data_IF_405937665956
#
_entry.id   IF_405937665956
#
_cell.length_a   1.000
_cell.length_b   1.000
_cell.length_c   1.000
_cell.angle_alpha   90.00
_cell.angle_beta   90.00
_cell.angle_gamma   90.00
#
_symmetry.space_group_name_H-M   'P 1'
#
loop_
_entity.id
_entity.type
_entity.pdbx_description
1 polymer ?
#
# COMPACT_ATOMS: atom_id res chain seq x y z
N UNK A 1 13.78 8.27 25.68
CA UNK A 1 13.83 7.06 26.44
C UNK A 1 13.94 6.10 24.97
N UNK A 2 15.52 4.95 25.29
CA UNK A 2 15.65 4.48 23.96
C UNK A 2 14.41 3.42 23.83
N UNK A 3 14.08 3.03 22.62
CA UNK A 3 12.80 2.17 22.38
C UNK A 3 13.34 0.58 22.55
N UNK A 4 12.74 -0.19 23.38
CA UNK A 4 13.01 -1.74 23.28
C UNK A 4 13.18 -2.73 21.90
N UNK A 5 12.22 -2.42 21.12
CA UNK A 5 12.31 -2.88 19.70
C UNK A 5 12.14 -1.83 18.63
N UNK A 6 12.72 -2.41 17.37
CA UNK A 6 13.15 -1.03 16.10
C UNK A 6 11.35 -1.65 15.94
N UNK A 7 11.29 -3.08 15.65
CA UNK A 7 9.81 -3.24 14.85
C UNK A 7 8.40 -4.29 15.83
N UNK A 8 7.26 -3.65 16.39
CA UNK A 8 6.36 -4.44 16.69
C UNK A 8 5.50 -4.66 15.52
N UNK A 9 5.17 -6.41 15.29
CA UNK A 9 4.03 -6.45 14.53
C UNK A 9 2.79 -6.54 15.49
N UNK A 10 1.76 -6.40 15.28
CA UNK A 10 0.03 -6.13 15.56
C UNK A 10 -0.45 -6.72 14.52
N UNK A 11 -1.38 -7.59 15.44
CA UNK A 11 -1.97 -8.62 14.38
C UNK A 11 -1.02 -9.93 14.20
N UNK A 12 -0.27 -9.91 14.95
CA UNK A 12 0.87 -11.59 14.50
C UNK A 12 0.36 -12.45 14.34
N UNK A 13 -0.69 -13.02 15.02
CA UNK A 13 -1.20 -14.35 14.89
C UNK A 13 -2.24 -14.56 13.68
N UNK A 14 -2.55 -13.46 12.75
CA UNK A 14 -3.77 -13.65 11.66
C UNK A 14 -2.53 -14.24 10.55
N UNK A 15 -3.21 -14.37 9.76
CA UNK A 15 -2.58 -15.35 8.35
C UNK A 15 -1.50 -14.43 7.69
N UNK A 16 -1.66 -13.03 7.37
CA UNK A 16 -0.84 -11.83 6.81
C UNK A 16 0.23 -12.18 7.91
N UNK A 17 -0.24 -11.44 8.90
CA UNK A 17 0.75 -11.42 10.35
C UNK A 17 2.04 -12.76 10.50
N UNK A 18 1.44 -13.49 10.19
CA UNK A 18 2.10 -14.83 10.02
C UNK A 18 3.38 -14.75 8.48
N UNK A 19 3.25 -14.26 7.91
CA UNK A 19 4.12 -14.43 7.00
C UNK A 19 5.31 -12.98 7.26
N UNK A 20 4.68 -11.93 7.99
CA UNK A 20 5.80 -11.07 8.31
C UNK A 20 6.28 -11.83 9.33
N UNK A 21 6.25 -12.39 10.47
CA UNK A 21 6.75 -12.93 11.25
C UNK A 21 7.88 -14.37 10.73
N UNK A 22 7.37 -14.85 9.68
CA UNK A 22 8.31 -15.67 8.98
C UNK A 22 9.67 -14.95 8.17
N UNK A 23 8.93 -13.55 7.50
CA UNK A 23 9.86 -12.78 6.86
C UNK A 23 10.54 -12.16 7.42
N UNK A 24 10.58 -11.58 8.61
CA UNK A 24 11.24 -10.72 9.78
C UNK A 24 12.21 -12.04 10.33
N UNK A 25 12.19 -13.26 10.31
CA UNK A 25 12.54 -14.43 11.02
C UNK A 25 13.95 -14.38 9.87
N UNK A 26 13.87 -14.84 8.70
CA UNK A 26 14.84 -15.28 7.86
C UNK A 26 15.42 -13.65 7.45
N UNK A 27 14.76 -13.14 7.69
CA UNK A 27 15.75 -11.36 7.37
C UNK A 27 17.22 -11.41 7.90
N UNK A 28 18.03 -10.55 6.60
CA UNK A 28 19.74 -10.77 6.96
C UNK A 28 20.21 -9.59 7.76
N UNK A 29 19.08 -8.75 8.08
CA UNK A 29 19.38 -7.50 8.94
C UNK A 29 19.07 -7.98 10.66
N UNK A 30 18.44 -9.11 10.64
CA UNK A 30 18.29 -9.74 12.28
C UNK A 30 17.37 -8.51 13.60
N UNK A 31 17.02 -6.92 12.90
CA UNK A 31 16.86 -6.43 14.00
C UNK A 31 15.76 -6.65 15.25
N UNK A 32 15.60 -6.22 16.36
CA UNK A 32 14.77 -6.68 17.00
C UNK A 32 13.62 -6.18 17.39
N UNK A 33 12.93 -7.33 17.23
CA UNK A 33 11.33 -7.33 17.23
C UNK A 33 10.41 -7.70 18.40
N UNK A 34 9.50 -7.83 18.08
CA UNK A 34 8.22 -8.10 19.06
C UNK A 34 7.05 -8.56 17.97
N UNK A 35 6.39 -9.45 18.26
CA UNK A 35 5.05 -10.04 18.03
C UNK A 35 3.69 -9.40 19.16
N UNK A 36 2.99 -8.62 18.44
CA UNK A 36 1.25 -8.47 19.38
C UNK A 36 0.03 -8.51 18.57
N UNK A 37 -0.84 -9.10 19.93
CA UNK A 37 -1.77 -9.27 19.39
C UNK A 37 -2.43 -9.63 20.89
N UNK A 38 -3.95 -9.83 21.03
CA UNK A 38 -5.03 -9.95 22.13
C UNK A 38 -4.59 -10.90 22.66
N UNK A 39 -4.10 -12.30 22.92
CA UNK A 39 -3.97 -13.51 23.57
C UNK A 39 -3.02 -14.01 23.59
N UNK A 40 -2.33 -13.71 24.74
CA UNK A 40 -1.12 -14.68 25.32
C UNK A 40 -1.12 -16.03 24.51
N UNK A 41 -1.98 -16.63 24.79
CA UNK A 41 -2.38 -18.26 24.32
C UNK A 41 -1.71 -18.43 22.63
N UNK A 42 -2.83 -17.79 21.83
CA UNK A 42 -2.59 -17.61 20.47
C UNK A 42 -0.79 -17.34 20.51
N UNK A 43 -0.54 -16.01 20.86
CA UNK A 43 1.02 -15.69 20.66
C UNK A 43 1.87 -16.98 21.27
N UNK A 44 2.12 -17.46 22.11
CA UNK A 44 2.38 -18.34 22.37
C UNK A 44 2.67 -19.66 21.53
N UNK A 45 1.18 -20.15 20.85
CA UNK A 45 1.19 -20.71 20.18
C UNK A 45 2.04 -20.43 18.63
N UNK A 46 1.64 -19.05 18.81
CA UNK A 46 2.39 -18.73 17.11
C UNK A 46 4.20 -18.87 17.02
N UNK A 47 4.76 -18.41 18.54
CA UNK A 47 6.02 -18.74 18.81
C UNK A 47 6.31 -19.90 18.97
N UNK A 48 5.53 -20.88 19.23
CA UNK A 48 5.96 -22.52 19.18
C UNK A 48 5.95 -23.19 17.58
N UNK A 49 4.99 -22.64 16.94
CA UNK A 49 4.79 -22.87 15.58
C UNK A 49 5.49 -22.81 14.42
N UNK A 50 5.99 -21.58 14.44
CA UNK A 50 7.17 -20.57 13.62
C UNK A 50 8.74 -21.07 14.14
N UNK A 51 8.77 -21.49 15.51
CA UNK A 51 10.00 -21.79 16.01
C UNK A 51 10.65 -20.28 16.46
N UNK A 52 10.10 -19.50 16.92
CA UNK A 52 10.69 -17.89 17.25
C UNK A 52 11.51 -18.14 18.40
N UNK A 53 13.06 -17.30 18.27
CA UNK A 53 13.63 -17.45 19.27
C UNK A 53 13.34 -16.77 20.48
N UNK A 54 14.06 -17.01 21.46
CA UNK A 54 13.43 -15.98 22.90
C UNK A 54 13.95 -15.22 22.29
N UNK A 55 14.33 -14.30 21.44
CA UNK A 55 14.89 -12.97 21.86
C UNK A 55 13.76 -12.23 21.08
N UNK A 56 13.17 -12.68 20.44
CA UNK A 56 11.53 -12.33 19.73
C UNK A 56 10.23 -12.50 21.07
N UNK A 57 10.17 -10.61 21.01
CA UNK A 57 9.23 -10.23 22.49
C UNK A 57 7.69 -10.61 22.06
N UNK A 58 7.03 -10.35 23.17
CA UNK A 58 5.75 -11.04 23.35
C UNK A 58 5.06 -9.60 23.67
N UNK A 59 4.07 -9.45 23.21
CA UNK A 59 3.02 -8.07 23.84
C UNK A 59 1.86 -8.01 23.39
N UNK A 60 1.19 -8.37 24.78
CA UNK A 60 -0.50 -8.11 24.94
C UNK A 60 -0.81 -6.80 24.39
N UNK A 61 -1.64 -6.94 23.66
CA UNK A 61 -2.43 -5.56 23.05
C UNK A 61 -3.91 -5.56 22.46
N UNK A 62 -4.81 -4.86 22.60
CA UNK A 62 -6.13 -4.89 22.46
C UNK A 62 -6.79 -3.69 21.62
N UNK A 63 -7.41 -3.21 20.87
CA UNK A 63 -7.79 -2.19 20.23
C UNK A 63 -8.86 -1.53 21.07
N UNK A 64 -9.56 -2.51 22.05
CA UNK A 64 -10.56 -2.11 22.69
C UNK A 64 -10.10 -1.16 24.19
N UNK A 65 -8.82 -1.45 24.42
CA UNK A 65 -7.96 -1.18 25.66
C UNK A 65 -6.67 -0.14 25.42
N UNK A 66 -7.25 0.93 25.32
CA UNK A 66 -5.78 1.95 25.07
C UNK A 66 -4.93 2.08 25.61
N UNK A 67 -4.76 1.80 26.93
CA UNK A 67 -3.50 1.20 28.17
C UNK A 67 -2.60 0.36 27.29
N UNK A 68 -3.10 -0.34 26.89
CA UNK A 68 -2.64 -1.91 26.26
C UNK A 68 -1.94 -1.49 25.06
N UNK A 69 -2.60 -0.05 24.25
CA UNK A 69 -1.88 0.26 22.91
C UNK A 69 -1.14 1.32 23.33
N UNK A 70 -0.90 2.13 24.50
CA UNK A 70 0.20 2.76 24.83
C UNK A 70 1.29 2.06 25.56
N UNK A 71 1.31 1.20 26.04
CA UNK A 71 2.24 -0.02 26.73
C UNK A 71 3.21 -0.28 25.26
N UNK A 72 2.33 -0.95 24.31
CA UNK A 72 3.04 -1.70 23.08
C UNK A 72 3.44 -0.72 22.41
N UNK A 73 3.07 0.57 22.17
CA UNK A 73 3.79 1.51 21.15
C UNK A 73 5.04 2.05 22.01
N UNK A 74 4.83 2.48 23.23
CA UNK A 74 6.14 2.75 23.66
C UNK A 74 7.58 2.36 23.68
N UNK A 75 6.89 0.74 23.57
CA UNK A 75 8.46 -0.15 23.13
C UNK A 75 9.08 0.03 21.84
N UNK A 76 8.08 0.06 20.85
CA UNK A 76 8.50 0.34 19.25
C UNK A 76 9.15 1.18 18.74
N UNK A 77 10.08 1.75 18.00
CA UNK A 77 10.34 2.45 16.91
C UNK A 77 9.47 2.88 15.73
N UNK A 78 8.68 1.62 15.48
CA UNK A 78 7.78 1.34 14.45
C UNK A 78 6.90 0.29 14.61
N UNK A 79 5.54 0.48 14.45
CA UNK A 79 4.18 -0.60 14.72
C UNK A 79 4.00 -0.39 13.31
N UNK A 80 4.28 -2.17 13.07
CA UNK A 80 3.43 -3.02 12.16
C UNK A 80 2.14 -3.10 12.65
N UNK A 81 0.73 -2.19 11.75
CA UNK A 81 -0.19 -2.97 11.75
C UNK A 81 -0.92 -3.84 11.17
N UNK A 82 -1.31 -4.89 11.26
CA UNK A 82 -2.31 -5.94 10.59
C UNK A 82 -3.43 -6.11 11.15
N UNK A 83 -4.16 -5.37 11.96
CA UNK A 83 -5.27 -5.84 12.68
C UNK A 83 -6.67 -5.35 11.84
N UNK A 84 -6.69 -5.50 10.60
CA UNK A 84 -7.94 -5.28 10.05
C UNK A 84 -9.16 -5.84 9.98
N UNK A 85 -10.44 -5.26 9.71
CA UNK A 85 -10.62 -4.03 9.48
C UNK A 85 -10.95 -2.68 10.40
N UNK A 86 -10.08 -1.91 9.44
CA UNK A 86 -9.08 -1.02 10.31
C UNK A 86 -9.74 -0.17 11.20
N UNK A 87 -11.49 0.80 10.60
CA UNK A 87 -12.38 1.36 10.96
C UNK A 87 -13.08 0.67 12.66
N UNK A 88 -13.63 -0.70 12.03
CA UNK A 88 -14.47 -1.04 12.86
C UNK A 88 -13.55 -2.18 13.61
N UNK A 89 -11.81 -2.17 14.48
CA UNK A 89 -11.46 -2.32 14.97
C UNK A 89 -10.45 -1.20 15.78
N UNK A 90 -11.40 0.33 15.91
CA UNK A 90 -10.98 1.20 16.48
C UNK A 90 -8.98 1.13 16.26
N UNK A 91 -8.64 1.48 15.33
CA UNK A 91 -7.32 1.48 14.60
C UNK A 91 -6.64 3.02 14.61
N UNK A 92 -7.68 4.49 14.87
CA UNK A 92 -7.38 5.18 15.03
C UNK A 92 -7.07 5.18 16.33
N UNK A 93 -6.92 4.65 17.47
CA UNK A 93 -6.60 4.84 18.80
C UNK A 93 -5.31 4.01 18.61
N UNK A 94 -4.73 3.38 17.58
CA UNK A 94 -3.63 2.62 17.81
C UNK A 94 -2.78 3.67 17.21
N UNK A 95 -3.32 4.63 16.02
CA UNK A 95 -1.95 5.65 15.36
C UNK A 95 -2.33 6.55 16.27
N UNK A 96 -3.37 6.79 16.99
CA UNK A 96 -3.08 7.95 18.27
C UNK A 96 -1.96 7.49 19.34
N UNK A 97 -1.96 6.51 19.67
CA UNK A 97 -0.93 5.86 20.67
C UNK A 97 0.77 5.61 19.72
N UNK A 98 0.32 5.78 19.28
CA UNK A 98 1.67 5.35 17.79
C UNK A 98 2.50 7.24 17.78
N UNK A 99 1.58 7.77 18.02
CA UNK A 99 1.73 9.88 17.77
C UNK A 99 2.38 9.76 19.63
N UNK A 100 1.58 9.89 20.22
CA UNK A 100 1.48 9.47 21.39
C UNK A 100 3.05 9.46 21.93
N UNK A 101 3.72 8.44 21.97
CA UNK A 101 4.57 7.77 22.18
C UNK A 101 5.90 7.76 21.00
N UNK A 102 5.65 8.68 20.41
CA UNK A 102 6.99 9.01 19.16
C UNK A 102 7.45 7.53 18.20
N UNK A 103 5.81 6.83 17.89
CA UNK A 103 6.26 5.62 17.54
C UNK A 103 5.86 5.73 15.93
N UNK A 104 6.49 5.30 14.54
CA UNK A 104 6.54 5.30 13.29
C UNK A 104 5.22 4.03 12.97
N UNK A 105 4.26 4.47 12.21
CA UNK A 105 3.15 3.56 11.85
C UNK A 105 3.22 2.93 10.53
N UNK A 106 3.12 1.62 10.48
CA UNK A 106 2.86 1.55 9.29
C UNK A 106 1.63 0.62 8.74
N UNK A 107 0.76 0.31 7.71
CA UNK A 107 -0.01 -0.54 7.64
C UNK A 107 -0.41 -1.18 6.67
N UNK A 108 -1.51 -1.76 6.24
CA UNK A 108 -2.13 -2.53 4.61
C UNK A 108 -3.93 -1.95 4.34
N UNK A 109 -4.45 -0.85 4.73
CA UNK A 109 -5.70 0.30 4.62
C UNK A 109 -5.57 -0.04 3.56
N UNK A 110 -6.59 -0.75 2.71
CA UNK A 110 -7.56 -0.04 1.72
C UNK A 110 -8.35 0.72 1.86
N UNK A 111 -8.63 0.98 3.03
CA UNK A 111 -9.94 1.83 3.36
C UNK A 111 -9.75 3.03 3.26
N UNK A 112 -10.15 3.89 2.03
CA UNK A 112 -9.57 5.32 1.58
C UNK A 112 -10.19 6.14 3.16
N UNK A 113 -11.42 5.83 3.56
CA UNK A 113 -12.40 6.74 4.67
C UNK A 113 -11.41 6.45 5.81
N UNK A 114 -10.75 5.34 6.40
CA UNK A 114 -9.83 5.38 7.33
C UNK A 114 -8.26 5.96 6.85
N UNK A 115 -8.10 5.92 5.89
CA UNK A 115 -6.91 7.40 5.29
C UNK A 115 -7.35 8.82 5.24
N UNK A 116 -8.41 8.73 5.29
CA UNK A 116 -9.17 10.35 5.19
C UNK A 116 -9.01 10.72 6.89
N UNK A 117 -9.25 9.77 7.51
CA UNK A 117 -9.50 10.11 9.25
C UNK A 117 -8.22 10.18 9.59
N UNK A 118 -7.31 9.17 9.29
CA UNK A 118 -5.70 9.66 9.89
C UNK A 118 -5.14 10.78 9.27
N UNK A 119 -5.25 11.79 8.12
CA UNK A 119 -5.21 12.60 7.51
C UNK A 119 -5.18 13.78 8.28
N UNK A 120 -6.94 13.74 8.39
CA UNK A 120 -7.38 15.02 8.95
C UNK A 120 -7.34 14.99 10.52
N UNK A 121 -7.21 13.99 11.19
CA UNK A 121 -6.83 14.09 12.60
C UNK A 121 -5.21 13.87 13.28
N UNK A 122 -4.53 13.68 12.49
CA UNK A 122 -3.04 13.70 12.97
C UNK A 122 -1.92 13.54 12.16
N UNK A 123 -1.83 14.24 10.68
CA UNK A 123 -1.62 14.58 9.80
C UNK A 123 -0.44 15.94 10.16
N UNK A 124 -0.77 16.75 10.97
CA UNK A 124 -0.41 18.30 11.39
C UNK A 124 0.52 17.48 12.57
N UNK A 125 0.06 17.02 13.35
CA UNK A 125 1.13 16.95 14.59
C UNK A 125 2.21 15.92 14.33
N UNK A 126 1.54 14.82 13.46
CA UNK A 126 3.23 13.50 13.31
C UNK A 126 3.94 14.55 12.51
N UNK A 127 3.30 15.65 11.69
CA UNK A 127 4.47 16.19 10.84
C UNK A 127 5.22 17.18 12.16
N UNK A 128 4.93 17.53 12.71
CA UNK A 128 5.74 18.49 13.91
C UNK A 128 6.25 17.72 15.07
N UNK A 129 6.29 16.52 15.24
CA UNK A 129 6.74 15.24 15.70
C UNK A 129 7.92 14.75 14.81
N UNK A 130 8.01 14.78 13.59
CA UNK A 130 8.57 13.98 12.65
C UNK A 130 8.54 12.36 12.89
N UNK A 131 7.10 12.28 13.22
CA UNK A 131 6.23 11.27 13.04
C UNK A 131 6.22 10.59 12.19
N UNK A 132 6.46 9.41 11.47
CA UNK A 132 5.25 8.55 10.08
C UNK A 132 4.67 7.93 10.34
N UNK A 133 3.27 7.97 9.88
CA UNK A 133 2.19 7.24 9.58
C UNK A 133 1.68 6.95 8.18
N UNK A 134 2.11 5.86 7.64
CA UNK A 134 2.17 5.19 6.46
C UNK A 134 0.96 4.05 5.89
N UNK A 135 -0.07 4.97 5.36
CA UNK A 135 -1.31 3.53 5.02
C UNK A 135 -1.23 3.06 4.04
N UNK A 136 -1.65 1.97 3.55
CA UNK A 136 -1.74 1.13 2.30
C UNK A 136 -0.08 0.70 2.10
N UNK A 137 0.40 0.67 2.80
CA UNK A 137 1.99 -0.43 2.51
C UNK A 137 2.10 -1.88 2.12
N UNK A 138 0.83 -2.30 1.28
CA UNK A 138 1.06 -3.24 0.94
C UNK A 138 0.62 -3.77 -0.49
N UNK A 139 0.26 -4.63 -0.98
CA UNK A 139 -0.60 -4.63 -2.65
C UNK A 139 -1.00 -3.42 -2.82
N UNK A 140 -2.13 -3.26 -2.10
CA UNK A 140 -3.04 -2.37 -2.40
C UNK A 140 -2.73 -1.16 -3.14
N UNK A 141 -1.90 -0.53 -2.56
CA UNK A 141 -1.04 0.67 -2.91
C UNK A 141 0.51 0.86 -3.28
N UNK A 142 1.17 0.17 -2.54
CA UNK A 142 2.85 0.49 -2.55
C UNK A 142 3.32 0.33 -4.08
N UNK A 143 3.12 -1.16 -4.66
CA UNK A 143 3.81 -1.06 -5.94
C UNK A 143 3.23 0.07 -7.03
N UNK A 144 2.03 0.51 -7.11
CA UNK A 144 1.82 1.34 -7.80
C UNK A 144 2.00 2.82 -7.20
N UNK A 145 2.19 2.99 -6.06
CA UNK A 145 2.81 4.46 -5.61
C UNK A 145 4.16 4.87 -5.67
N UNK A 146 5.04 3.56 -5.67
CA UNK A 146 6.36 3.53 -5.64
C UNK A 146 7.14 3.67 -7.34
N UNK A 147 6.49 2.89 -8.46
CA UNK A 147 6.14 2.99 -9.44
C UNK A 147 6.20 4.14 -10.09
N UNK A 148 5.07 4.41 -9.63
CA UNK A 148 4.85 5.91 -10.33
C UNK A 148 5.89 6.92 -10.08
N UNK A 149 6.33 6.78 -8.42
CA UNK A 149 7.54 7.90 -8.54
C UNK A 149 8.33 7.63 -8.91
N UNK A 150 9.00 6.47 -9.12
CA UNK A 150 9.90 6.36 -10.08
C UNK A 150 10.25 6.64 -11.26
N UNK A 151 8.95 6.23 -12.36
CA UNK A 151 8.93 6.39 -13.66
C UNK A 151 8.86 7.91 -14.01
N UNK A 152 7.92 8.80 -12.78
CA UNK A 152 7.70 10.39 -12.71
C UNK A 152 9.49 10.75 -13.11
N UNK A 153 10.19 10.58 -11.77
CA UNK A 153 11.76 11.11 -11.61
C UNK A 153 12.53 10.52 -12.45
N UNK A 154 11.90 9.58 -13.09
CA UNK A 154 13.27 9.51 -14.17
C UNK A 154 13.15 10.17 -15.68
N UNK A 155 10.98 10.25 -16.29
CA UNK A 155 11.09 11.27 -16.87
C UNK A 155 11.53 12.63 -16.81
N UNK A 156 11.37 12.81 -15.26
CA UNK A 156 11.71 14.35 -15.02
C UNK A 156 13.62 14.46 -15.01
N UNK A 157 14.16 13.36 -14.93
CA UNK A 157 16.12 13.41 -15.33
C UNK A 157 16.44 13.78 -16.79
N UNK A 158 15.29 12.93 -17.36
CA UNK A 158 15.67 12.65 -19.25
C UNK A 158 15.02 14.04 -19.79
N UNK A 159 14.04 14.92 -19.12
CA UNK A 159 13.44 16.07 -20.10
C UNK A 159 13.36 16.93 -19.37
N UNK A 160 13.73 17.64 -18.01
CA UNK A 160 14.29 18.68 -17.20
C UNK A 160 12.96 19.22 -17.16
N UNK A 161 11.85 18.81 -17.53
CA UNK A 161 10.19 19.14 -17.67
C UNK A 161 9.48 18.48 -17.06
N UNK A 162 8.36 18.98 -16.50
CA UNK A 162 7.38 18.08 -15.60
C UNK A 162 6.54 17.36 -16.03
N UNK A 163 5.84 15.79 -15.52
CA UNK A 163 5.44 15.09 -15.84
C UNK A 163 3.98 15.58 -16.18
N UNK A 164 3.17 15.04 -17.35
CA UNK A 164 1.86 15.51 -17.83
C UNK A 164 0.78 14.01 -17.52
N UNK A 165 1.46 12.80 -17.68
CA UNK A 165 0.76 11.24 -17.53
C UNK A 165 1.53 10.73 -16.99
N UNK A 166 0.77 9.51 -15.92
CA UNK A 166 1.56 8.15 -16.07
C UNK A 166 0.40 7.15 -16.05
N UNK A 167 0.65 6.36 -16.66
CA UNK A 167 0.21 5.38 -16.99
C UNK A 167 0.27 3.70 -16.32
N UNK A 168 -0.58 3.45 -15.06
CA UNK A 168 -0.07 2.36 -14.44
C UNK A 168 -0.36 0.76 -15.08
N UNK A 169 0.04 -0.22 -15.98
CA UNK A 169 -0.48 -0.99 -16.41
C UNK A 169 0.27 -2.92 -15.37
N UNK A 170 -1.07 -3.40 -15.10
CA UNK A 170 -0.35 -4.39 -13.80
C UNK A 170 -1.59 -5.85 -14.52
N UNK A 171 -0.86 -6.75 -14.26
CA UNK A 171 -1.65 -8.08 -14.37
C UNK A 171 -2.35 -8.66 -12.52
N UNK A 172 -3.81 -8.69 -12.97
CA UNK A 172 -4.10 -9.70 -11.73
C UNK A 172 -3.65 -11.06 -11.77
N UNK A 173 -3.79 -11.46 -10.06
CA UNK A 173 -3.55 -12.87 -9.97
C UNK A 173 -4.65 -13.50 -10.44
N UNK A 174 -4.49 -14.82 -10.98
CA UNK A 174 -5.78 -15.88 -11.50
C UNK A 174 -6.48 -16.29 -10.43
N UNK A 175 -5.60 -16.70 -9.37
CA UNK A 175 -6.67 -16.94 -7.89
C UNK A 175 -6.77 -15.60 -7.27
N UNK A 176 -8.73 -15.35 -7.49
CA UNK A 176 -9.24 -14.27 -6.40
C UNK A 176 -8.74 -15.27 -5.55
N UNK A 177 -7.56 -14.99 -4.01
CA UNK A 177 -7.81 -15.33 -2.88
C UNK A 177 -9.20 -14.67 -1.78
N UNK A 178 -9.44 -15.46 -1.03
CA UNK A 178 -10.38 -14.81 0.59
C UNK A 178 -10.07 -13.55 0.10
N UNK A 179 -8.66 -13.10 0.97
CA UNK A 179 -8.10 -11.59 1.25
C UNK A 179 -8.88 -10.45 -0.12
N UNK A 180 -8.37 -11.11 -1.21
CA UNK A 180 -8.83 -10.21 -1.66
C UNK A 180 -10.13 -9.85 -2.05
N UNK A 181 -10.87 -11.30 -2.11
CA UNK A 181 -12.58 -10.41 -1.40
C UNK A 181 -12.65 -9.57 -0.51
N UNK A 182 -12.22 -10.24 0.67
CA UNK A 182 -12.29 -9.34 2.05
C UNK A 182 -11.70 -8.14 2.02
N UNK A 183 -10.41 -7.58 1.03
CA UNK A 183 -10.03 -6.35 0.99
C UNK A 183 -11.51 -5.60 -0.23
N UNK A 184 -11.94 -6.43 -1.19
CA UNK A 184 -12.54 -5.94 -1.64
C UNK A 184 -14.32 -5.85 -0.80
N UNK A 185 -15.08 -6.27 -0.41
CA UNK A 185 -15.94 -6.47 0.72
C UNK A 185 -15.74 -5.12 1.82
N UNK A 186 -14.61 -5.18 2.04
CA UNK A 186 -14.51 -3.88 3.09
C UNK A 186 -14.34 -2.63 2.67
N UNK A 187 -13.53 -2.62 1.32
CA UNK A 187 -13.35 -1.29 0.04
C UNK A 187 -14.85 -1.09 -0.15
N UNK A 188 -15.94 -2.20 -0.54
CA UNK A 188 -17.43 -1.76 -0.61
C UNK A 188 -18.15 -1.38 0.39
N UNK A 189 -18.02 -2.54 1.38
CA UNK A 189 -18.41 -1.70 2.60
C UNK A 189 -18.49 -0.37 3.35
N UNK A 190 -16.90 0.00 2.59
CA UNK A 190 -16.98 1.74 3.70
C UNK A 190 -17.70 2.65 2.48
N UNK A 191 -18.99 3.04 2.81
CA UNK A 191 -19.96 3.84 1.81
C UNK A 191 -19.18 4.94 1.46
N UNK A 192 -18.35 5.75 2.38
CA UNK A 192 -17.89 7.05 2.15
C UNK A 192 -16.72 6.96 0.69
N UNK A 193 -15.66 5.61 0.94
CA UNK A 193 -14.97 5.71 -0.14
C UNK A 193 -15.80 5.48 -1.63
N UNK A 194 -17.46 4.63 -1.74
CA UNK A 194 -17.80 4.45 -2.80
C UNK A 194 -19.00 5.86 -3.34
N UNK A 195 -19.63 6.83 -2.28
CA UNK A 195 -20.19 8.05 -3.16
C UNK A 195 -18.65 8.84 -3.44
N UNK A 196 -18.04 9.10 -2.92
CA UNK A 196 -16.68 10.37 -3.02
C UNK A 196 -16.33 9.73 -4.34
N UNK A 197 -16.70 9.87 -5.54
CA UNK A 197 -15.84 10.50 -6.70
C UNK A 197 -14.99 11.71 -6.75
N UNK A 198 -14.40 11.97 -5.53
CA UNK A 198 -13.07 12.73 -5.70
C UNK A 198 -12.03 11.72 -5.48
N UNK A 199 -11.11 11.94 -6.76
CA UNK A 199 -9.99 11.48 -6.69
C UNK A 199 -8.68 11.85 -6.24
N UNK A 200 -8.88 13.31 -5.50
CA UNK A 200 -7.68 14.03 -4.48
C UNK A 200 -8.43 13.95 -3.64
N UNK A 201 -9.26 13.10 -3.15
CA UNK A 201 -9.61 13.30 -1.32
C UNK A 201 -8.53 12.78 -0.53
N UNK A 202 -7.59 12.41 -0.99
CA UNK A 202 -6.18 12.33 0.38
C UNK A 202 -4.99 13.20 -0.33
N UNK A 203 -5.45 14.35 -1.00
CA UNK A 203 -4.83 15.37 -1.34
C UNK A 203 -4.67 16.69 -0.56
N UNK A 204 -3.29 17.15 -0.10
CA UNK A 204 -3.79 18.29 0.64
C UNK A 204 -4.13 19.86 0.04
N UNK A 205 -3.64 19.64 -1.43
CA UNK A 205 -4.27 20.80 -2.92
C UNK A 205 -5.87 19.84 -3.47
N UNK A 206 -6.36 20.96 -4.14
CA UNK A 206 -7.28 19.74 -5.23
C UNK A 206 -6.93 19.57 -6.36
N UNK A 207 -7.14 18.89 -6.95
CA UNK A 207 -6.89 18.01 -8.49
C UNK A 207 -8.54 17.34 -8.57
N UNK A 208 -9.72 18.24 -9.06
CA UNK A 208 -10.30 18.17 -9.57
C UNK A 208 -10.05 17.07 -10.84
N UNK A 209 -11.13 15.75 -11.85
CA UNK A 209 -10.96 15.21 -12.01
C UNK A 209 -9.72 14.36 -12.48
N UNK A 210 -9.29 14.37 -10.94
CA UNK A 210 -7.80 12.66 -11.23
C UNK A 210 -8.65 11.81 -11.00
N UNK A 211 -10.15 11.08 -10.78
CA UNK A 211 -10.42 10.26 -11.22
C UNK A 211 -11.83 10.35 -12.84
N UNK A 212 -11.33 9.07 -13.43
CA UNK A 212 -11.95 9.25 -14.28
C UNK A 212 -13.02 7.90 -14.70
N UNK A 213 -14.23 7.72 -14.54
CA UNK A 213 -14.86 6.96 -14.83
C UNK A 213 -15.62 6.84 -16.58
N UNK A 214 -15.35 7.45 -17.09
CA UNK A 214 -15.97 7.89 -18.78
C UNK A 214 -15.14 7.35 -19.62
N UNK A 215 -13.95 6.93 -19.43
CA UNK A 215 -13.08 6.08 -20.01
C UNK A 215 -12.30 4.79 -18.91
N UNK A 216 -13.12 3.62 -18.33
CA UNK A 216 -13.09 2.89 -17.42
C UNK A 216 -11.92 1.95 -18.52
N UNK A 217 -11.95 1.62 -19.96
CA UNK A 217 -11.32 1.13 -20.74
C UNK A 217 -9.93 2.17 -21.29
N UNK A 218 -9.18 1.80 -21.62
CA UNK A 218 -7.64 2.07 -22.07
C UNK A 218 -6.52 1.29 -22.91
N UNK A 219 -5.99 1.74 -23.54
CA UNK A 219 -4.72 0.66 -24.38
C UNK A 219 -3.07 1.43 -23.49
N UNK A 220 -2.86 0.25 -23.17
CA UNK A 220 -1.69 0.53 -22.44
C UNK A 220 -0.25 0.51 -23.20
N UNK A 221 0.67 1.39 -23.87
CA UNK A 221 1.34 0.96 -24.79
C UNK A 221 2.36 0.03 -24.58
N UNK A 222 3.58 0.22 -23.13
CA UNK A 222 3.95 -0.34 -22.71
C UNK A 222 4.15 -1.94 -23.41
N UNK A 223 2.63 -2.17 -22.52
CA UNK A 223 2.27 -3.44 -22.83
C UNK A 223 1.76 -4.09 -23.73
N UNK A 224 1.41 -2.91 -25.13
CA UNK A 224 0.45 -3.61 -26.21
C UNK A 224 -1.14 -4.35 -25.82
N UNK A 225 -1.58 -3.84 -25.00
CA UNK A 225 -2.89 -4.41 -24.43
C UNK A 225 -3.72 -3.31 -24.00
N UNK A 226 -4.73 -4.17 -24.24
CA UNK A 226 -6.48 -2.99 -23.13
C UNK A 226 -6.21 -3.55 -22.09
N UNK A 227 -6.42 -2.86 -21.11
CA UNK A 227 -6.75 -2.48 -19.96
C UNK A 227 -8.01 -2.15 -19.43
N UNK A 228 -8.42 -2.14 -18.03
CA UNK A 228 -9.41 -1.95 -17.51
C UNK A 228 -9.30 -1.25 -16.14
N UNK A 229 -9.84 -0.21 -15.47
CA UNK A 229 -9.79 0.18 -14.61
C UNK A 229 -10.53 -1.02 -13.51
N UNK A 230 -10.37 -0.77 -12.43
CA UNK A 230 -10.89 -1.83 -11.05
C UNK A 230 -11.06 -0.66 -9.40
N UNK A 231 -11.70 -1.43 -8.96
CA UNK A 231 -12.01 -0.66 -7.19
C UNK A 231 -10.48 -0.67 -6.59
N UNK A 232 -9.42 -0.91 -6.94
CA UNK A 232 -8.17 -1.01 -6.35
C UNK A 232 -7.64 0.15 -6.94
N UNK A 233 -8.13 0.84 -8.98
CA UNK A 233 -7.62 1.84 -9.02
C UNK A 233 -7.91 3.19 -8.46
N UNK A 234 -9.25 2.78 -7.83
CA UNK A 234 -10.34 4.09 -7.22
C UNK A 234 -9.08 4.79 -5.86
N UNK A 235 -9.06 3.27 -5.14
CA UNK A 235 -7.94 3.69 -4.22
C UNK A 235 -6.78 4.29 -4.25
N UNK A 236 -5.93 3.92 -5.47
CA UNK A 236 -4.53 3.78 -6.02
C UNK A 236 -4.43 5.23 -6.31
N UNK A 237 -5.37 5.55 -7.13
CA UNK A 237 -5.61 6.82 -7.67
C UNK A 237 -5.27 7.98 -6.33
N UNK A 238 -6.31 7.91 -5.60
CA UNK A 238 -6.15 8.61 -4.28
C UNK A 238 -4.76 8.58 -3.31
N UNK A 239 -4.35 7.49 -3.46
CA UNK A 239 -3.02 7.54 -2.54
C UNK A 239 -1.57 8.29 -3.09
N UNK A 240 -1.76 8.19 -4.74
CA UNK A 240 -0.88 8.60 -5.53
C UNK A 240 -1.09 9.92 -6.02
N UNK A 241 -2.20 10.50 -6.10
CA UNK A 241 -2.69 11.94 -5.78
C UNK A 241 -2.13 12.36 -4.28
N UNK A 242 -2.39 11.98 -3.55
CA UNK A 242 -1.85 12.81 -2.35
C UNK A 242 -0.22 12.55 -2.37
N UNK A 243 0.27 11.46 -2.91
CA UNK A 243 2.30 11.87 -3.28
C UNK A 243 2.50 12.67 -3.73
N UNK A 244 1.72 13.10 -5.13
CA UNK A 244 1.61 14.01 -5.98
C UNK A 244 1.19 15.47 -5.19
N UNK A 245 0.18 15.77 -4.05
CA UNK A 245 -0.25 16.92 -3.59
C UNK A 245 0.64 17.45 -2.22
N UNK A 246 1.14 16.00 -1.76
CA UNK A 246 2.14 16.31 -0.76
C UNK A 246 3.57 17.30 -1.34
N UNK A 247 4.28 16.60 -2.37
CA UNK A 247 5.21 16.86 -3.18
C UNK A 247 4.75 18.43 -3.86
N UNK A 248 3.92 18.64 -3.94
CA UNK A 248 3.70 20.24 -5.23
C UNK A 248 3.33 20.98 -3.72
N UNK A 249 2.66 21.13 -2.43
CA UNK A 249 2.57 21.54 -1.72
C UNK A 249 3.20 22.02 -0.74
N UNK A 250 4.36 21.24 -0.45
CA UNK A 250 5.86 21.74 0.39
C UNK A 250 6.90 22.03 -1.47
N UNK A 251 6.45 22.03 -2.35
CA UNK A 251 7.32 22.63 -3.32
C UNK A 251 8.54 22.07 -3.69
N UNK A 252 8.38 20.55 -3.15
CA UNK A 252 9.94 19.78 -3.15
C UNK A 252 10.32 19.69 -4.94
N UNK A 253 11.56 19.47 -4.75
CA UNK A 253 12.62 19.34 -6.25
C UNK A 253 11.79 18.28 -7.06
N UNK A 254 10.82 17.09 -6.48
CA UNK A 254 10.69 15.94 -6.67
C UNK A 254 9.17 16.21 -7.06
N UNK A 255 8.92 17.01 -7.13
CA UNK A 255 6.72 17.31 -7.67
C UNK A 255 7.19 17.28 -8.78
N UNK A 256 5.81 16.46 -9.55
CA UNK A 256 5.23 15.72 -10.52
C UNK A 256 5.24 17.10 -11.52
N UNK A 257 4.45 18.20 -11.20
CA UNK A 257 4.67 19.49 -11.71
C UNK A 257 2.62 19.42 -11.52
N UNK A 258 2.11 20.59 -11.79
CA UNK A 258 0.61 21.13 -11.89
C UNK A 258 -0.29 19.61 -13.20
N UNK A 259 0.34 19.83 -13.88
CA UNK A 259 -0.63 19.16 -15.14
C UNK A 259 -0.73 17.77 -14.80
N UNK A 260 0.19 17.08 -14.46
CA UNK A 260 0.42 15.62 -13.90
C UNK A 260 -0.90 14.64 -13.93
N UNK A 261 -1.43 13.85 -13.99
CA UNK A 261 -2.25 12.92 -14.60
C UNK A 261 -2.06 10.92 -13.77
N UNK A 262 -2.66 10.71 -13.27
CA UNK A 262 -2.65 9.27 -13.20
C UNK A 262 -3.67 8.33 -13.83
N UNK A 263 -3.32 7.19 -14.42
CA UNK A 263 -4.08 6.23 -14.66
C UNK A 263 -3.81 5.18 -14.73
N UNK A 264 -4.53 3.51 -14.32
CA UNK A 264 -4.40 2.88 -14.30
C UNK A 264 -5.32 1.87 -14.71
N UNK A 265 -4.49 0.39 -14.74
CA UNK A 265 -5.58 -0.87 -15.34
C UNK A 265 -5.58 -2.04 -15.17
N UNK A 266 -5.84 -3.02 -15.29
CA UNK A 266 -5.21 -4.70 -15.05
C UNK A 266 -5.95 -4.72 -16.94
N UNK A 267 -4.44 -5.30 -17.12
CA UNK A 267 -4.44 -5.88 -18.50
C UNK A 267 -5.38 -7.32 -18.62
N UNK A 268 -6.16 -7.20 -20.02
CA UNK A 268 -7.04 -7.82 -20.67
C UNK A 268 -6.73 -8.09 -21.68
N UNK A 269 -7.33 -9.28 -22.33
CA UNK A 269 -6.61 -10.15 -23.61
C UNK A 269 -7.66 -9.47 -24.72
N UNK A 270 -8.35 -8.55 -25.11
CA UNK A 270 -9.18 -7.59 -25.81
C UNK A 270 -10.02 -6.18 -25.12
N UNK A 271 -10.47 -5.06 -25.71
CA UNK A 271 -11.01 -4.35 -25.57
C UNK A 271 -12.30 -4.94 -25.11
N UNK A 272 -12.80 -5.66 -25.49
CA UNK A 272 -14.61 -5.89 -25.41
C UNK A 272 -14.46 -6.80 -24.05
N UNK A 273 -13.66 -7.75 -23.44
CA UNK A 273 -13.28 -8.05 -22.60
C UNK A 273 -12.95 -7.29 -21.06
N UNK A 274 -12.19 -6.28 -21.54
CA UNK A 274 -12.36 -5.23 -20.80
C UNK A 274 -13.26 -3.84 -20.72
N UNK A 275 -14.41 -3.73 -21.57
CA UNK A 275 -15.49 -3.26 -21.15
C UNK A 275 -16.38 -4.25 -19.94
N UNK A 276 -16.18 -5.51 -20.56
CA UNK A 276 -16.91 -6.33 -19.75
C UNK A 276 -16.60 -6.37 -18.25
N UNK A 277 -15.05 -6.76 -18.07
CA UNK A 277 -14.84 -6.40 -16.56
C UNK A 277 -14.67 -5.60 -16.09
N UNK A 278 -14.41 -4.06 -16.44
CA UNK A 278 -14.78 -3.07 -16.10
C UNK A 278 -16.56 -2.65 -16.09
N UNK A 279 -17.40 -3.17 -16.29
CA UNK A 279 -18.99 -2.48 -15.80
C UNK A 279 -19.29 -3.93 -15.06
N UNK A 280 -19.16 -5.22 -14.69
CA UNK A 280 -19.35 -5.97 -14.12
C UNK A 280 -18.43 -5.78 -13.25
N UNK A 281 -17.11 -4.88 -12.72
CA UNK A 281 -16.70 -4.25 -11.68
C UNK A 281 -17.71 -3.37 -10.75
N UNK A 282 -18.27 -2.28 -11.74
CA UNK A 282 -18.59 -1.20 -11.24
C UNK A 282 -20.34 -2.33 -10.48
N UNK A 283 -21.17 -3.09 -10.95
CA UNK A 283 -22.61 -3.69 -11.12
C UNK A 283 -21.97 -4.61 -9.65
N UNK A 284 -20.83 -5.00 -9.98
CA UNK A 284 -20.78 -6.05 -8.52
C UNK A 284 -20.25 -5.22 -7.24
N UNK A 285 -19.73 -4.19 -7.42
CA UNK A 285 -19.47 -2.57 -6.24
C UNK A 285 -20.68 -2.31 -5.95
N UNK A 286 -21.47 -1.99 -6.67
CA UNK A 286 -22.88 -1.38 -6.17
C UNK A 286 -24.31 -2.29 -5.84
N UNK A 287 -24.27 -4.27 -6.18
CA UNK A 287 -24.66 -4.89 -5.28
C UNK A 287 -24.38 -4.73 -4.09
N UNK A 288 -22.95 -4.82 -4.06
CA UNK A 288 -22.10 -4.77 -2.95
C UNK A 288 -22.42 -3.81 -1.51
N UNK A 289 -22.43 -2.90 -2.03
CA UNK A 289 -23.10 -1.33 -1.41
C UNK A 289 -24.75 -1.60 -1.34
N UNK A 290 -25.39 -2.06 -1.65
CA UNK A 290 -26.61 -2.05 -1.71
C UNK A 290 -27.91 -3.23 -1.52
N UNK A 291 -27.09 -4.42 -1.25
CA UNK A 291 -27.50 -5.47 -0.94
C UNK A 291 -26.86 -6.20 0.19
N UNK A 292 -27.43 -5.77 1.04
CA UNK A 292 -26.61 -6.42 2.95
C UNK A 292 -26.56 -7.53 2.75
N UNK A 293 -28.32 -8.39 2.47
CA UNK A 293 -27.59 -9.96 2.91
C UNK A 293 -26.51 -10.61 2.04
N UNK A 294 -26.13 -10.31 0.60
CA UNK A 294 -24.99 -10.38 -0.40
C UNK A 294 -23.93 -10.92 0.64
N UNK A 295 -23.41 -8.95 1.13
CA UNK A 295 -22.63 -9.02 1.68
C UNK A 295 -22.06 -10.03 3.31
N UNK A 296 -23.50 -10.20 3.64
CA UNK A 296 -23.19 -11.03 4.76
C UNK A 296 -23.07 -12.51 4.30
N UNK A 297 -23.93 -13.02 3.55
CA UNK A 297 -23.71 -14.22 2.54
C UNK A 297 -21.66 -14.48 1.75
N UNK A 298 -21.19 -13.41 1.39
CA UNK A 298 -20.09 -13.27 1.16
C UNK A 298 -19.05 -13.74 2.93
N UNK A 299 -19.50 -12.56 3.40
CA UNK A 299 -18.50 -12.74 4.88
C UNK A 299 -18.59 -13.99 5.42
N UNK A 300 -20.04 -14.88 5.22
CA UNK A 300 -20.22 -16.12 6.11
C UNK A 300 -19.01 -17.06 5.69
N UNK A 301 -19.21 -17.05 4.23
CA UNK A 301 -18.21 -18.23 3.52
C UNK A 301 -16.77 -17.93 3.35
N UNK A 302 -15.95 -16.81 3.98
CA UNK A 302 -14.97 -16.65 4.44
C UNK A 302 -14.64 -17.02 5.58
N UNK A 303 -13.80 -18.49 5.75
CA UNK A 303 -12.80 -18.67 6.94
C UNK A 303 -12.30 -18.10 7.59
N UNK A 304 -12.43 -17.53 8.95
CA UNK A 304 -11.45 -16.55 9.60
C UNK A 304 -9.74 -16.70 9.17
N UNK A 305 -8.94 -15.91 9.00
CA UNK A 305 -7.51 -16.54 8.83
C UNK A 305 -7.22 -17.19 7.52
N UNK A 306 -8.12 -17.41 6.93
CA UNK A 306 -8.05 -18.16 5.63
C UNK A 306 -6.89 -17.62 4.58
N UNK A 307 -5.93 -17.99 4.14
CA UNK A 307 -5.48 -17.48 2.59
C UNK A 307 -5.36 -18.47 1.62
N UNK A 308 -4.63 -18.29 0.41
CA UNK A 308 -4.41 -18.78 -0.84
C UNK A 308 -3.80 -19.89 -0.55
N UNK A 309 -3.62 -21.30 -1.20
CA UNK A 309 -3.24 -22.24 -1.28
C UNK A 309 -2.09 -22.03 -0.81
N UNK A 310 -0.40 -23.06 -0.58
CA UNK A 310 1.13 -22.85 -0.44
C UNK A 310 0.94 -22.98 -1.94
N UNK A 311 0.44 -23.63 -2.91
CA UNK A 311 0.95 -23.23 -4.23
C UNK A 311 0.76 -21.66 -4.75
N UNK A 312 -0.66 -21.63 -4.53
CA UNK A 312 -0.81 -19.81 -5.30
C UNK A 312 -0.09 -18.68 -4.53
N UNK A 313 0.37 -18.83 -3.11
CA UNK A 313 1.12 -17.94 -2.55
C UNK A 313 2.59 -18.12 -3.46
N UNK A 314 3.07 -19.21 -3.50
CA UNK A 314 4.56 -19.20 -4.02
C UNK A 314 4.66 -19.21 -5.50
N UNK A 315 3.33 -19.77 -6.47
CA UNK A 315 3.37 -19.93 -7.69
C UNK A 315 2.97 -18.53 -8.60
N UNK A 316 2.19 -17.87 -7.72
CA UNK A 316 1.42 -16.26 -8.34
C UNK A 316 3.20 -15.57 -8.25
N UNK A 317 2.79 -14.65 -9.27
CA UNK A 317 3.22 -13.28 -9.87
C UNK A 317 2.98 -12.16 -9.58
N UNK A 318 3.45 -10.79 -8.86
CA UNK A 318 3.75 -9.17 -9.35
C UNK A 318 4.54 -8.65 -10.31
N UNK A 319 3.33 -8.41 -11.30
CA UNK A 319 4.34 -7.46 -12.26
C UNK A 319 3.51 -5.95 -12.64
N UNK A 320 4.08 -4.86 -12.53
CA UNK A 320 3.25 -3.76 -12.66
C UNK A 320 4.29 -3.25 -14.06
N UNK A 321 4.23 -2.45 -14.48
CA UNK A 321 4.50 -1.51 -15.82
C UNK A 321 3.78 -0.22 -15.79
N UNK A 322 4.82 0.77 -15.39
CA UNK A 322 4.59 1.70 -15.19
C UNK A 322 4.92 3.24 -16.34
N UNK A 323 4.53 3.79 -17.37
CA UNK A 323 4.98 4.76 -18.50
C UNK A 323 4.64 6.43 -17.92
N UNK A 324 5.81 6.54 -17.14
CA UNK A 324 5.54 8.59 -17.27
C UNK A 324 5.95 8.86 -18.57
N UNK A 325 4.81 9.77 -18.83
CA UNK A 325 5.49 10.69 -20.22
C UNK A 325 5.29 12.48 -19.75
N UNK A 326 6.70 12.91 -19.66
CA UNK A 326 6.55 14.52 -19.63
C UNK A 326 6.13 15.33 -20.55
N UNK A 327 5.92 16.68 -20.01
CA UNK A 327 5.02 17.56 -20.79
C UNK A 327 5.32 18.12 -22.30
N UNK A 328 7.17 16.99 -22.60
CA UNK A 328 7.36 17.58 -23.59
C UNK A 328 7.23 15.95 -24.72
N UNK A 329 6.49 15.31 -24.20
CA UNK A 329 6.58 13.36 -24.88
C UNK A 329 7.59 13.01 -24.47
N UNK A 330 8.31 13.26 -23.15
CA UNK A 330 9.63 12.51 -23.03
C UNK A 330 9.06 11.53 -22.21
N UNK A 331 9.50 9.94 -22.47
CA UNK A 331 8.96 8.86 -21.56
C UNK A 331 9.79 8.24 -20.83
N UNK A 332 9.21 7.82 -20.37
CA UNK A 332 10.22 6.79 -19.01
C UNK A 332 9.52 5.31 -18.30
N UNK A 333 9.84 4.33 -18.38
CA UNK A 333 8.93 2.77 -18.14
C UNK A 333 9.75 2.54 -16.65
N UNK A 334 8.74 2.34 -15.64
CA UNK A 334 9.45 2.03 -14.14
C UNK A 334 8.74 0.59 -14.83
N UNK A 335 9.49 -0.70 -14.51
CA UNK A 335 8.86 -2.30 -14.74
C UNK A 335 9.31 -2.73 -12.79
N UNK A 336 8.31 -3.21 -12.24
CA UNK A 336 8.34 -4.09 -11.13
C UNK A 336 7.67 -5.17 -11.46
N UNK A 337 8.30 -6.48 -11.23
CA UNK A 337 8.17 -8.05 -11.11
C UNK A 337 8.52 -8.64 -9.71
N UNK A 338 8.00 -10.05 -8.86
CA UNK A 338 8.36 -10.37 -7.76
C UNK A 338 7.69 -11.73 -8.30
N UNK A 339 8.30 -12.45 -7.88
CA UNK A 339 7.46 -13.90 -7.63
C UNK A 339 7.03 -13.83 -6.39
N UNK A 340 5.45 -14.62 -6.57
CA UNK A 340 4.39 -14.52 -5.08
C UNK A 340 3.19 -14.07 -4.84
N UNK A 341 2.57 -14.63 -4.25
CA UNK A 341 0.95 -13.67 -4.45
C UNK A 341 1.06 -12.53 -3.85
N UNK A 342 0.57 -11.49 -4.78
CA UNK A 342 0.67 -10.41 -4.42
C UNK A 342 0.33 -9.72 -3.27
N UNK A 343 -1.56 -10.12 -3.16
CA UNK A 343 -1.58 -9.28 -1.85
C UNK A 343 -1.24 -10.33 -0.34
N UNK A 344 -0.80 -11.21 -0.44
CA UNK A 344 -0.08 -11.91 0.88
C UNK A 344 1.47 -12.36 0.85
N UNK A 345 1.97 -12.39 0.34
CA UNK A 345 3.34 -13.17 0.23
C UNK A 345 4.23 -12.15 0.29
N UNK A 346 3.95 -10.92 -1.34
CA UNK A 346 4.92 -10.33 -1.20
C UNK A 346 4.01 -8.74 -0.51
N UNK A 347 3.37 -9.00 0.11
CA UNK A 347 2.64 -7.70 0.72
C UNK A 347 3.47 -7.89 2.20
N UNK A 348 3.41 -9.14 2.66
CA UNK A 348 4.10 -9.28 3.90
C UNK A 348 5.61 -8.74 3.60
N UNK A 349 6.21 -8.99 2.61
CA UNK A 349 7.72 -8.67 2.45
C UNK A 349 7.77 -7.01 2.12
N UNK A 350 6.75 -6.17 1.79
CA UNK A 350 6.32 -4.91 1.20
C UNK A 350 6.22 -3.83 2.76
N UNK A 351 5.51 -4.23 3.52
CA UNK A 351 4.83 -3.83 4.86
C UNK A 351 6.17 -3.50 5.19
N UNK A 352 7.14 -4.93 5.87
CA UNK A 352 7.87 -5.20 6.60
C UNK A 352 9.49 -4.47 6.03
N UNK A 353 9.76 -4.42 4.81
CA UNK A 353 10.42 -3.18 3.78
C UNK A 353 10.17 -2.21 4.20
N UNK A 354 9.36 -1.79 3.99
CA UNK A 354 8.33 -0.02 4.14
C UNK A 354 8.60 0.30 6.04
N UNK A 355 8.68 -0.57 6.75
CA UNK A 355 8.75 -0.53 7.92
C UNK A 355 10.30 -0.16 8.71
N UNK A 356 11.37 -1.11 7.82
CA UNK A 356 12.73 -1.32 7.79
C UNK A 356 13.52 -0.01 7.22
N UNK A 357 12.86 0.34 5.91
CA UNK A 357 12.91 1.61 5.20
C UNK A 357 13.05 2.93 6.24
N UNK A 358 11.61 3.19 6.60
CA UNK A 358 11.91 4.02 7.87
C UNK A 358 12.73 4.49 8.77
N UNK A 359 12.88 3.42 9.05
CA UNK A 359 14.26 2.88 10.37
C UNK A 359 15.68 3.72 9.68
N UNK A 360 15.63 3.17 8.35
CA UNK A 360 17.05 3.18 7.48
C UNK A 360 17.18 4.64 6.87
N UNK A 361 15.87 5.59 6.68
CA UNK A 361 16.04 6.65 6.09
C UNK A 361 16.75 7.74 7.54
N UNK A 362 17.27 8.78 7.11
CA UNK A 362 17.52 9.48 7.93
C UNK A 362 16.54 10.56 7.32
N UNK A 363 16.42 11.86 8.37
CA UNK A 363 15.12 12.87 8.28
C UNK A 363 15.41 13.70 6.94
N UNK A 364 17.20 13.26 6.17
CA UNK A 364 17.70 14.18 5.04
C UNK A 364 16.97 13.60 3.91
N UNK A 365 16.64 12.26 3.96
CA UNK A 365 16.33 11.53 2.25
C UNK A 365 14.70 11.57 1.80
N UNK A 366 13.82 12.26 2.62
CA UNK A 366 12.41 12.42 2.28
C UNK A 366 12.40 13.68 1.36
N UNK A 367 11.80 13.69 0.40
CA UNK A 367 11.76 15.09 -0.53
C UNK A 367 11.06 15.67 0.01
N UNK A 368 11.30 16.61 0.98
CA UNK A 368 10.48 17.65 1.32
C UNK A 368 9.30 17.49 2.08
N UNK A 369 9.45 16.28 2.74
CA UNK A 369 8.15 16.22 3.50
C UNK A 369 8.84 15.31 5.18
N UNK A 370 8.53 16.21 6.36
CA UNK A 370 9.30 15.49 7.69
C UNK A 370 7.98 15.12 8.34
N UNK A 371 7.87 13.35 8.73
CA UNK A 371 6.85 13.17 9.07
C UNK A 371 5.20 13.44 8.72
N UNK A 372 4.58 13.52 9.24
CA UNK A 372 3.03 13.02 8.99
C UNK A 372 2.13 12.11 8.53
N UNK A 373 1.41 12.01 8.17
CA UNK A 373 0.48 10.64 7.07
C UNK A 373 1.00 10.73 5.85
N UNK A 374 1.94 9.91 5.39
CA UNK A 374 2.23 9.79 4.34
C UNK A 374 1.99 8.57 3.22
N UNK A 375 2.58 8.63 1.72
CA UNK A 375 2.53 7.67 1.07
C UNK A 375 3.35 6.72 1.66
N UNK A 376 3.31 5.35 0.44
CA UNK A 376 4.67 4.74 0.26
C UNK A 376 5.43 5.15 -0.43
N UNK A 377 5.39 6.09 -1.35
CA UNK A 377 6.71 6.23 -2.44
C UNK A 377 7.51 7.62 -1.53
N UNK A 378 6.64 8.04 -0.21
CA UNK A 378 7.29 9.09 0.73
C UNK A 378 7.89 9.15 1.63
N UNK A 379 8.17 7.52 1.87
CA UNK A 379 8.78 6.55 2.96
C UNK A 379 10.41 6.70 2.53
N UNK A 380 11.24 7.07 1.23
CA UNK A 380 12.33 7.01 0.89
C UNK A 380 12.50 6.16 -0.17
N UNK A 381 11.63 6.34 -1.68
CA UNK A 381 11.40 5.68 -2.50
C UNK A 381 12.44 4.92 -3.24
N UNK A 382 13.35 5.46 -3.85
CA UNK A 382 15.32 4.74 -3.43
C UNK A 382 15.28 3.47 -2.86
N UNK A 383 15.36 3.91 -1.26
CA UNK A 383 15.68 3.38 -0.48
C UNK A 383 14.84 2.19 -0.04
N UNK A 384 13.64 2.67 -0.58
CA UNK A 384 12.67 1.65 -0.65
C UNK A 384 12.89 0.40 -1.56
N UNK A 385 12.62 1.15 -2.68
CA UNK A 385 12.91 0.32 -4.15
C UNK A 385 14.36 -0.36 -3.97
N UNK A 386 15.56 0.17 -3.78
CA UNK A 386 16.68 -0.78 -2.99
C UNK A 386 16.62 -1.88 -2.45
N UNK A 387 15.98 -1.35 -1.20
CA UNK A 387 15.37 -2.52 -0.01
C UNK A 387 14.75 -3.64 -0.40
N UNK A 388 13.81 -3.40 -1.36
CA UNK A 388 12.49 -4.59 -2.06
C UNK A 388 13.72 -5.21 -3.25
N UNK A 389 14.88 -4.92 -3.86
CA UNK A 389 15.33 -5.38 -4.68
C UNK A 389 16.08 -6.32 -3.96
N UNK A 390 16.76 -5.83 -2.65
CA UNK A 390 17.94 -6.67 -2.27
C UNK A 390 17.31 -7.50 -1.21
N UNK A 391 16.31 -7.55 -0.31
CA UNK A 391 16.04 -8.72 0.22
C UNK A 391 14.29 -8.79 0.38
N UNK A 392 13.74 -8.69 -0.67
CA UNK A 392 12.54 -9.07 -0.60
C UNK A 392 12.09 -9.46 -2.13
N UNK A 393 13.21 -10.36 -3.22
CA UNK A 393 13.08 -10.42 -4.50
C UNK A 393 12.48 -9.58 -5.10
N UNK A 394 12.47 -8.43 -5.53
CA UNK A 394 11.69 -7.64 -6.41
C UNK A 394 12.46 -7.43 -7.53
N UNK A 395 12.42 -7.35 -8.52
CA UNK A 395 12.87 -6.91 -9.84
C UNK A 395 12.57 -5.40 -10.46
N UNK A 396 12.89 -4.41 -10.27
CA UNK A 396 12.53 -2.93 -10.03
C UNK A 396 13.50 -2.51 -11.13
N UNK A 397 13.03 -1.79 -12.59
CA UNK A 397 14.34 -1.48 -13.30
C UNK A 397 13.15 -0.09 -13.65
N UNK A 398 14.01 1.08 -13.94
CA UNK A 398 13.18 2.50 -14.46
C UNK A 398 14.45 2.48 -15.45
N UNK A 399 13.67 2.66 -17.26
CA UNK A 399 14.98 2.93 -17.97
C UNK A 399 13.84 4.09 -19.21
N UNK A 400 14.36 5.08 -19.97
CA UNK A 400 13.90 5.54 -20.73
C UNK A 400 13.28 4.80 -21.88
N UNK A 401 12.25 5.31 -22.31
CA UNK A 401 11.16 4.38 -23.18
C UNK A 401 11.21 5.09 -24.47
N UNK A 402 11.62 4.11 -25.20
CA UNK A 402 11.83 4.28 -27.06
C UNK A 402 10.41 3.57 -27.58
N UNK A 403 9.81 4.17 -28.52
CA UNK A 403 9.15 3.26 -28.98
C UNK A 403 9.42 2.21 -30.18
N UNK A 404 8.92 0.87 -29.78
CA UNK A 404 9.06 -0.29 -30.81
C UNK A 404 9.36 0.41 -32.13
N UNK A 405 8.37 1.64 -32.50
CA UNK A 405 8.03 1.59 -33.81
C UNK A 405 9.63 2.44 -34.57
N UNK A 406 10.08 2.99 -33.79
CA UNK A 406 11.59 3.82 -34.34
C UNK A 406 12.53 3.12 -34.52
N UNK A 407 12.45 1.44 -34.13
CA UNK A 407 14.02 1.02 -35.19
C UNK A 407 13.84 0.26 -36.35
#
# INVERSE_FOLDING_TARGET
>A
MSKKYDVVVFGATGFTGQLVCKYLLSHPEQRPWAVAGRSASRLASLKKSLNLPDTVGVIEAETAKYETLTAMTSQARVLINIVGPYRPFNALAVVRACLESSTHYVDLSGETGFNSDCISQFHADAQAKGVVIANSVGFDSLPFDLSTFLAAQKAKQLSGKDVALVECAYELPKDLSAGTLASAVSMASEKQQMFAVRGDWLSPISKPHSLDFASPVRWFEQRRKWGAQNTFSIHNTRTVTRTWGLLQHHSSPSAYGSSFAYKEGTLLPNKIVAYVVAYLGVVSIWVLMNIAPIRALIARSMKPNSGPSEHSLHNSRLRVDTLATATDGTKALCKMSAKGHPGYLLTARMITEAALTILATSDRDLPGVKGGVLTPALLGASTLADRLAQFAQFDIRTEAYEDAKTR
#
